data_IF_061111711675
#
_entry.id   IF_061111711675
#
_cell.length_a   1.000
_cell.length_b   1.000
_cell.length_c   1.000
_cell.angle_alpha   90.00
_cell.angle_beta   90.00
_cell.angle_gamma   90.00
#
_symmetry.space_group_name_H-M   'P 1'
#
loop_
_entity.id
_entity.type
_entity.pdbx_description
1 polymer ?
#
# COMPACT_ATOMS: atom_id res chain seq x y z
N UNK A 1 -1.24 34.30 0.59
CA UNK A 1 -0.73 34.02 1.35
C UNK A 1 0.41 33.21 1.78
N UNK A 2 1.55 34.15 1.90
CA UNK A 2 2.99 33.70 2.39
C UNK A 2 3.60 33.13 3.30
N UNK A 3 4.31 32.13 2.60
CA UNK A 3 4.88 31.16 3.93
C UNK A 3 6.45 30.90 3.54
N UNK A 4 7.37 31.68 3.39
CA UNK A 4 8.86 31.48 4.01
C UNK A 4 10.05 31.10 2.68
N UNK A 5 10.10 31.33 1.78
CA UNK A 5 11.23 30.92 0.66
C UNK A 5 12.30 30.12 1.41
N UNK A 6 12.44 29.36 2.60
CA UNK A 6 13.46 28.43 2.54
C UNK A 6 14.90 27.84 2.10
N UNK A 7 15.80 29.09 1.72
CA UNK A 7 16.87 28.46 0.44
C UNK A 7 16.92 26.93 0.58
N UNK A 8 16.58 26.59 -0.62
CA UNK A 8 17.06 24.71 -0.71
C UNK A 8 18.52 24.69 -0.35
N UNK A 9 18.79 23.55 0.42
CA UNK A 9 20.04 23.32 1.41
C UNK A 9 20.40 21.89 0.74
N UNK A 10 21.07 21.42 -0.41
CA UNK A 10 21.72 20.02 -0.94
C UNK A 10 22.43 19.40 0.07
N UNK A 11 22.94 20.16 1.55
CA UNK A 11 23.42 19.44 2.14
C UNK A 11 22.38 18.68 3.22
N UNK A 12 21.11 19.45 3.77
CA UNK A 12 19.68 18.38 4.39
C UNK A 12 19.59 17.17 3.28
N UNK A 13 19.83 17.16 2.37
CA UNK A 13 19.85 16.03 1.45
C UNK A 13 20.27 14.51 1.65
N UNK A 14 21.71 15.28 1.73
CA UNK A 14 22.71 14.41 1.82
C UNK A 14 23.08 13.96 3.35
N UNK A 15 22.16 15.20 4.56
CA UNK A 15 22.36 13.79 5.52
C UNK A 15 20.97 13.19 5.70
N UNK A 16 19.49 13.97 5.15
CA UNK A 16 18.97 13.06 5.33
C UNK A 16 18.54 11.55 4.67
N UNK A 17 19.71 11.08 3.60
CA UNK A 17 19.81 10.08 2.98
C UNK A 17 20.87 9.37 3.56
N UNK A 18 22.00 9.54 4.68
CA UNK A 18 23.24 9.06 5.66
C UNK A 18 22.05 8.44 6.46
N UNK A 19 20.82 9.24 7.38
CA UNK A 19 20.46 8.83 8.00
C UNK A 19 19.26 7.65 8.07
N UNK A 20 18.98 7.57 6.55
CA UNK A 20 17.67 6.40 5.91
C UNK A 20 18.57 5.65 5.39
N UNK A 21 19.73 5.98 5.02
CA UNK A 21 20.93 4.27 4.90
C UNK A 21 20.87 3.72 6.31
N UNK A 22 20.99 3.92 7.71
CA UNK A 22 21.36 3.89 8.84
C UNK A 22 19.81 3.09 9.23
N UNK A 23 19.18 3.77 9.12
CA UNK A 23 17.51 3.38 9.22
C UNK A 23 17.22 2.41 8.68
N UNK A 24 17.78 1.78 7.22
CA UNK A 24 17.15 0.92 6.30
C UNK A 24 17.92 -0.08 7.17
N UNK A 25 19.11 -0.17 7.59
CA UNK A 25 19.91 -1.37 7.95
C UNK A 25 19.27 -1.73 9.00
N UNK A 26 18.65 -1.36 10.05
CA UNK A 26 17.69 -1.62 11.31
C UNK A 26 16.63 -1.80 10.84
N UNK A 27 15.86 -1.77 9.91
CA UNK A 27 14.85 -2.28 9.37
C UNK A 27 15.25 -3.55 8.83
N UNK A 28 16.22 -3.80 7.81
CA UNK A 28 16.65 -4.63 7.23
C UNK A 28 16.79 -5.99 8.03
N UNK A 29 17.41 -5.75 9.56
CA UNK A 29 17.52 -6.93 10.28
C UNK A 29 16.35 -7.19 10.77
N UNK A 30 15.51 -6.35 11.24
CA UNK A 30 14.09 -6.35 11.77
C UNK A 30 13.32 -7.57 11.19
N UNK A 31 13.00 -6.89 9.78
CA UNK A 31 12.07 -7.56 8.55
C UNK A 31 12.93 -9.16 8.20
N UNK A 32 14.11 -9.10 8.32
CA UNK A 32 15.08 -10.22 7.78
C UNK A 32 14.62 -11.37 8.89
N UNK A 33 14.44 -10.89 10.22
CA UNK A 33 14.00 -11.57 11.21
C UNK A 33 12.89 -12.37 11.07
N UNK A 34 11.58 -11.51 10.72
CA UNK A 34 10.23 -11.12 10.45
C UNK A 34 9.98 -12.50 9.29
N UNK A 35 10.68 -12.81 8.45
CA UNK A 35 10.84 -13.24 7.29
C UNK A 35 10.81 -14.75 7.75
N UNK A 36 12.23 -14.83 8.34
CA UNK A 36 12.59 -16.00 8.59
C UNK A 36 11.84 -17.01 9.45
N UNK A 37 11.65 -16.56 10.31
CA UNK A 37 9.92 -16.51 11.60
C UNK A 37 8.87 -17.19 10.50
N UNK A 38 8.25 -16.33 10.07
CA UNK A 38 7.26 -16.87 8.95
C UNK A 38 7.17 -17.71 8.15
N UNK A 39 8.65 -17.82 7.75
CA UNK A 39 9.31 -19.27 6.93
C UNK A 39 9.21 -20.19 7.72
N UNK A 40 9.36 -20.29 8.70
CA UNK A 40 9.29 -21.04 9.81
C UNK A 40 7.92 -21.87 9.84
N UNK A 41 7.16 -21.00 10.56
CA UNK A 41 5.80 -21.37 10.62
C UNK A 41 5.60 -22.08 9.62
N UNK A 42 5.33 -21.39 8.07
CA UNK A 42 5.12 -22.30 6.93
C UNK A 42 5.70 -23.38 7.39
N UNK A 43 6.92 -23.99 7.40
CA UNK A 43 7.24 -25.32 7.43
C UNK A 43 6.80 -26.16 8.33
N UNK A 44 6.64 -25.39 9.88
CA UNK A 44 5.85 -26.53 10.75
C UNK A 44 4.45 -26.59 10.18
N UNK A 45 3.73 -25.93 9.84
CA UNK A 45 2.59 -25.98 9.53
C UNK A 45 2.22 -27.11 8.54
N UNK A 46 3.04 -26.94 7.31
CA UNK A 46 2.74 -27.96 6.37
C UNK A 46 3.36 -29.48 7.01
N UNK A 47 4.29 -29.55 7.77
CA UNK A 47 4.54 -30.66 8.86
C UNK A 47 3.37 -31.61 9.42
N UNK A 48 2.54 -30.01 10.30
CA UNK A 48 1.67 -30.69 10.66
C UNK A 48 0.44 -31.23 9.68
N UNK A 49 0.08 -30.99 8.67
CA UNK A 49 -1.10 -30.77 7.77
C UNK A 49 -1.78 -30.26 7.50
N UNK A 50 -1.40 -29.09 8.03
CA UNK A 50 -2.22 -27.76 8.00
C UNK A 50 -1.89 -26.44 6.96
N UNK A 51 -2.62 -27.46 5.59
CA UNK A 51 -2.41 -26.57 4.20
C UNK A 51 -2.39 -24.94 4.19
N UNK A 52 -4.05 -25.30 4.93
CA UNK A 52 -4.69 -23.68 4.72
C UNK A 52 -3.94 -22.72 5.16
N UNK A 53 -3.91 -23.22 6.76
CA UNK A 53 -2.69 -22.24 7.87
C UNK A 53 -1.32 -22.12 7.37
N UNK A 54 -0.64 -22.37 6.08
CA UNK A 54 0.31 -22.51 5.61
C UNK A 54 0.37 -21.35 4.19
N UNK A 55 -0.73 -21.62 3.70
CA UNK A 55 -0.92 -20.80 2.63
C UNK A 55 -1.21 -19.25 3.07
N UNK A 56 -1.59 -19.19 4.21
CA UNK A 56 -2.01 -17.75 4.77
C UNK A 56 -1.12 -17.04 5.29
N UNK A 57 0.38 -18.18 6.40
CA UNK A 57 1.40 -18.07 6.77
C UNK A 57 2.18 -17.35 5.54
N UNK A 58 2.19 -18.39 4.22
CA UNK A 58 2.89 -17.57 3.30
C UNK A 58 2.91 -16.15 2.75
N UNK A 59 1.61 -15.87 2.73
CA UNK A 59 1.33 -13.85 3.13
C UNK A 59 2.31 -13.30 3.44
N UNK A 60 2.68 -13.18 4.50
CA UNK A 60 3.69 -12.84 5.50
C UNK A 60 5.09 -12.80 5.14
N UNK A 61 5.40 -13.92 4.44
CA UNK A 61 6.62 -14.74 4.09
C UNK A 61 6.93 -13.49 2.07
N UNK A 62 5.81 -13.65 1.85
CA UNK A 62 5.63 -12.34 1.19
C UNK A 62 5.63 -11.20 1.08
N UNK A 63 4.90 -10.66 1.79
CA UNK A 63 4.95 -9.51 2.51
C UNK A 63 6.76 -8.99 3.31
N UNK A 64 7.02 -9.36 4.19
CA UNK A 64 8.41 -9.92 4.28
C UNK A 64 8.98 -9.76 3.26
N UNK A 65 9.23 -10.04 2.28
CA UNK A 65 10.29 -10.15 1.42
C UNK A 65 10.43 -9.31 0.44
N UNK A 66 8.92 -9.00 -0.04
CA UNK A 66 8.92 -7.52 -0.55
C UNK A 66 9.53 -6.33 0.20
N UNK A 67 9.43 -6.00 1.38
CA UNK A 67 9.49 -5.26 2.21
C UNK A 67 11.03 -5.14 2.09
N UNK A 68 12.12 -6.27 2.49
CA UNK A 68 13.20 -6.51 2.07
C UNK A 68 13.71 -5.91 0.57
N UNK A 69 13.20 -6.24 0.12
CA UNK A 69 13.46 -5.93 -1.37
C UNK A 69 13.43 -4.30 -1.91
N UNK A 70 12.23 -3.71 -1.08
CA UNK A 70 12.19 -2.80 -1.72
C UNK A 70 13.27 -1.50 -0.59
N UNK A 71 13.61 -1.98 0.55
CA UNK A 71 14.74 -1.41 1.39
C UNK A 71 16.25 -1.51 0.88
N UNK A 72 16.34 -2.47 -0.09
CA UNK A 72 17.53 -2.77 -0.92
C UNK A 72 17.42 -1.58 -1.61
N UNK A 73 16.03 -1.65 -3.18
CA UNK A 73 15.86 -0.28 -3.72
C UNK A 73 16.59 1.08 -3.09
N UNK A 74 15.39 1.20 -2.52
CA UNK A 74 16.15 2.03 -1.48
C UNK A 74 17.08 3.53 -1.20
N UNK A 75 18.10 2.01 -0.52
CA UNK A 75 18.91 2.47 0.03
C UNK A 75 19.97 2.97 -1.16
N UNK A 76 19.44 1.88 -2.51
CA UNK A 76 20.80 2.42 -3.77
C UNK A 76 20.49 3.88 -4.24
N UNK A 77 18.91 3.81 -4.16
CA UNK A 77 18.58 5.62 -4.13
C UNK A 77 18.96 6.82 -3.34
N UNK A 78 19.34 6.02 -2.09
CA UNK A 78 19.68 7.15 -1.01
C UNK A 78 21.23 7.58 -1.60
N UNK A 79 22.54 6.33 -2.06
CA UNK A 79 23.42 6.87 -2.44
C UNK A 79 23.45 7.09 -3.71
N UNK A 80 22.41 7.21 -4.47
CA UNK A 80 22.75 7.92 -5.78
C UNK A 80 22.63 9.56 -5.26
N UNK A 81 21.62 10.11 -4.74
CA UNK A 81 21.46 11.02 -4.28
C UNK A 81 22.44 11.37 -3.29
N UNK A 82 22.98 11.03 -2.80
CA UNK A 82 24.20 11.59 -2.23
C UNK A 82 26.10 11.81 -3.28
N UNK A 83 25.89 10.98 -4.40
CA UNK A 83 26.63 11.26 -5.35
C UNK A 83 26.42 11.93 -6.27
N UNK A 84 25.21 12.53 -6.89
CA UNK A 84 24.48 13.23 -7.31
C UNK A 84 24.29 14.60 -6.38
N UNK A 85 24.63 14.82 -5.64
CA UNK A 85 24.18 15.84 -4.69
C UNK A 85 24.26 18.05 -5.48
N UNK A 86 25.06 17.47 -6.08
CA UNK A 86 25.98 18.70 -6.97
C UNK A 86 24.57 19.14 -8.02
N UNK A 87 24.32 18.36 -8.76
CA UNK A 87 22.70 18.22 -10.34
C UNK A 87 21.93 18.54 -9.34
N UNK A 88 21.54 17.99 -7.73
CA UNK A 88 20.57 18.27 -7.26
C UNK A 88 20.37 19.91 -6.58
N UNK A 89 21.54 20.30 -6.19
CA UNK A 89 21.98 21.97 -5.62
C UNK A 89 21.46 22.44 -7.04
N UNK A 90 22.25 22.44 -8.39
CA UNK A 90 22.20 23.33 -9.14
C UNK A 90 20.56 23.18 -10.09
N UNK A 91 20.47 22.44 -10.30
CA UNK A 91 19.20 22.15 -11.46
C UNK A 91 17.32 22.80 -10.58
N UNK A 92 16.91 23.24 -10.77
CA UNK A 92 15.66 24.25 -10.86
C UNK A 92 14.48 22.73 -10.81
N UNK A 93 14.72 22.12 -11.79
CA UNK A 93 13.93 21.28 -12.18
C UNK A 93 14.50 19.70 -11.77
N UNK A 94 13.94 18.31 -11.80
CA UNK A 94 14.25 17.31 -11.58
C UNK A 94 14.90 16.81 -12.44
N UNK A 95 16.29 16.32 -12.60
CA UNK A 95 17.08 15.80 -13.37
C UNK A 95 16.47 14.82 -14.21
N UNK A 96 16.51 14.34 -15.23
CA UNK A 96 16.43 12.80 -15.53
C UNK A 96 16.93 11.75 -14.92
N UNK A 97 18.46 12.09 -14.97
CA UNK A 97 19.07 10.95 -14.37
C UNK A 97 18.53 10.48 -13.02
N UNK A 98 18.01 11.63 -12.18
CA UNK A 98 17.75 11.54 -10.71
C UNK A 98 16.41 11.12 -10.64
N UNK A 99 15.30 11.24 -11.53
CA UNK A 99 13.90 11.47 -11.47
C UNK A 99 13.39 10.13 -10.78
N UNK A 100 14.03 9.05 -11.70
CA UNK A 100 13.65 7.41 -10.85
C UNK A 100 13.79 7.53 -9.42
N UNK A 101 15.02 7.48 -9.35
CA UNK A 101 15.15 7.71 -7.38
C UNK A 101 14.35 8.79 -6.86
N UNK A 102 14.24 9.75 -6.98
CA UNK A 102 13.51 10.81 -6.58
C UNK A 102 11.87 10.57 -6.20
N UNK A 103 11.21 10.01 -7.58
CA UNK A 103 9.81 9.60 -7.74
C UNK A 103 10.29 8.35 -6.85
N UNK A 104 10.91 7.53 -7.23
CA UNK A 104 10.48 6.25 -6.55
C UNK A 104 10.70 6.29 -4.41
N UNK A 105 11.67 7.39 -4.30
CA UNK A 105 11.33 7.67 -2.29
C UNK A 105 10.51 8.23 -2.88
N UNK A 106 10.08 9.12 -3.25
CA UNK A 106 8.47 10.06 -3.01
C UNK A 106 7.24 9.31 -2.86
N UNK A 107 7.63 8.02 -3.92
CA UNK A 107 6.30 7.32 -3.11
C UNK A 107 6.44 6.35 -2.21
N UNK A 108 7.56 5.33 -1.83
CA UNK A 108 7.46 5.04 -0.63
C UNK A 108 7.67 6.28 0.25
N UNK A 109 7.89 6.61 1.02
CA UNK A 109 7.43 7.57 1.95
C UNK A 109 5.71 8.13 2.08
N UNK A 110 4.95 7.79 0.63
CA UNK A 110 3.17 7.43 0.88
C UNK A 110 2.80 6.88 1.46
N UNK A 111 4.11 5.43 0.99
CA UNK A 111 3.62 3.83 1.72
C UNK A 111 4.14 3.17 2.91
N UNK A 112 5.03 4.00 3.33
CA UNK A 112 6.05 3.80 5.04
C UNK A 112 5.74 4.61 5.97
N UNK A 113 5.01 4.79 7.16
CA UNK A 113 4.86 5.60 7.84
C UNK A 113 6.31 5.43 9.25
N UNK A 114 6.33 4.15 8.83
CA UNK A 114 8.09 4.34 10.06
C UNK A 114 9.12 4.28 9.81
N UNK A 115 9.09 5.70 8.89
CA UNK A 115 10.20 6.09 8.11
C UNK A 115 10.16 7.31 7.79
N UNK A 116 10.74 8.66 9.26
CA UNK A 116 10.35 9.68 9.39
C UNK A 116 12.11 10.43 8.29
N UNK A 117 12.76 10.33 7.81
CA UNK A 117 13.47 10.52 7.09
C UNK A 117 13.37 10.32 5.58
N UNK A 118 12.57 9.60 4.89
CA UNK A 118 11.93 9.70 3.58
C UNK A 118 10.92 10.64 3.82
N UNK A 119 9.92 11.05 4.75
CA UNK A 119 8.96 11.90 4.75
C UNK A 119 9.57 13.11 4.60
N UNK A 120 10.98 13.41 5.70
CA UNK A 120 11.29 14.75 4.93
C UNK A 120 12.26 14.51 3.62
N UNK A 121 12.51 13.77 3.43
CA UNK A 121 12.85 14.17 1.59
C UNK A 121 11.69 14.25 0.92
N UNK A 122 10.51 13.81 0.73
CA UNK A 122 9.36 13.73 0.04
C UNK A 122 9.42 15.32 0.04
N UNK A 123 9.15 16.01 1.58
CA UNK A 123 8.47 17.42 1.79
C UNK A 123 9.77 18.25 0.75
N UNK A 124 11.24 17.50 1.04
CA UNK A 124 12.28 18.70 0.33
C UNK A 124 12.33 18.68 -0.76
N UNK A 125 11.59 17.22 -1.90
CA UNK A 125 11.32 17.46 -3.11
C UNK A 125 10.29 18.15 -3.56
N UNK A 126 9.40 18.19 -2.41
CA UNK A 126 7.78 18.68 -3.03
C UNK A 126 8.06 19.90 -2.72
N UNK A 127 8.19 20.47 -1.91
CA UNK A 127 8.64 21.85 -1.96
C UNK A 127 10.24 22.54 -2.89
N UNK A 128 10.94 21.48 -3.99
CA UNK A 128 11.38 22.39 -5.07
C UNK A 128 11.43 22.09 -6.09
N UNK A 129 10.52 20.29 -6.40
CA UNK A 129 10.17 20.24 -7.86
C UNK A 129 8.79 20.82 -7.83
N UNK A 130 8.21 20.72 -6.99
CA UNK A 130 6.25 21.11 -6.98
C UNK A 130 5.75 20.31 -6.25
N UNK A 131 4.15 20.32 -6.41
CA UNK A 131 3.00 19.88 -5.57
C UNK A 131 2.48 18.82 -6.85
N UNK A 132 2.22 19.18 -7.68
CA UNK A 132 2.20 17.91 -8.57
C UNK A 132 2.83 16.89 -9.13
N UNK A 133 3.99 17.56 -9.29
CA UNK A 133 5.16 16.52 -9.19
C UNK A 133 5.28 15.18 -7.87
N UNK A 134 4.98 15.42 -6.89
CA UNK A 134 5.08 14.95 -5.66
C UNK A 134 3.93 14.09 -5.65
N UNK A 135 2.80 14.39 -6.22
CA UNK A 135 1.06 14.23 -6.38
C UNK A 135 1.34 12.71 -7.45
N UNK A 136 1.69 13.37 -8.68
CA UNK A 136 2.02 12.31 -9.91
C UNK A 136 2.95 11.58 -9.17
N UNK A 137 3.72 11.08 -8.26
CA UNK A 137 4.89 10.27 -8.18
C UNK A 137 3.93 8.89 -7.03
N UNK A 138 3.08 9.56 -6.19
CA UNK A 138 2.46 8.93 -5.06
C UNK A 138 1.21 7.99 -6.17
N UNK A 139 0.06 9.07 -6.47
CA UNK A 139 -0.82 8.38 -7.28
C UNK A 139 -0.55 7.63 -8.55
N UNK A 140 0.81 7.79 -8.77
CA UNK A 140 1.48 6.60 -9.93
C UNK A 140 0.55 6.80 -11.31
N UNK A 141 0.53 8.92 -11.79
CA UNK A 141 0.06 9.18 -12.74
C UNK A 141 0.72 9.16 -14.15
N UNK A 142 0.25 9.28 -14.89
CA UNK A 142 1.33 9.12 -16.26
C UNK A 142 2.47 10.01 -16.24
N UNK A 143 3.35 9.25 -16.90
CA UNK A 143 4.28 10.00 -16.85
C UNK A 143 5.10 9.71 -15.51
N UNK A 144 4.78 9.21 -14.57
CA UNK A 144 5.13 9.33 -13.24
C UNK A 144 6.74 8.27 -13.74
N UNK A 145 7.76 8.89 -12.76
CA UNK A 145 9.23 7.81 -12.89
C UNK A 145 9.31 6.98 -11.94
N UNK A 146 8.10 6.55 -11.16
CA UNK A 146 8.59 5.50 -10.52
C UNK A 146 8.80 4.30 -10.66
N UNK A 147 9.95 3.71 -9.69
CA UNK A 147 10.58 1.88 -10.31
C UNK A 147 9.62 0.99 -10.44
N UNK A 148 8.92 0.89 -12.09
CA UNK A 148 8.12 -0.45 -11.88
C UNK A 148 7.83 -1.37 -10.93
N UNK A 149 9.29 -2.16 -10.31
CA UNK A 149 9.30 -3.13 -9.45
C UNK A 149 9.00 -2.88 -8.19
N UNK A 150 9.48 -1.61 -7.52
CA UNK A 150 8.72 -1.07 -6.35
C UNK A 150 7.59 -1.09 -6.35
N UNK A 151 6.30 -0.63 -7.07
CA UNK A 151 5.18 -0.37 -6.62
C UNK A 151 4.49 -1.08 -6.54
N UNK A 152 4.48 -2.88 -7.03
CA UNK A 152 4.42 -3.97 -6.52
C UNK A 152 4.75 -4.75 -4.94
N UNK A 153 5.74 -4.18 -4.75
CA UNK A 153 6.15 -4.47 -3.37
C UNK A 153 5.93 -3.43 -2.27
N UNK A 154 5.38 -2.51 -2.36
CA UNK A 154 4.96 -1.74 -1.83
C UNK A 154 3.40 -1.42 -1.61
N UNK A 155 2.71 -1.92 -2.26
CA UNK A 155 1.22 -2.27 -2.36
C UNK A 155 0.76 -3.05 -1.05
N UNK A 156 0.11 -2.35 -0.79
CA UNK A 156 -1.10 -2.74 0.55
C UNK A 156 -1.67 -3.99 -0.40
N UNK A 157 -2.21 -4.04 -1.36
CA UNK A 157 -3.07 -4.94 -1.81
C UNK A 157 -2.34 -6.37 -1.40
N UNK A 158 -3.39 -7.50 -1.13
CA UNK A 158 -3.13 -9.11 -0.91
C UNK A 158 -2.37 -9.59 -2.48
N UNK A 159 -1.90 -10.55 -1.97
CA UNK A 159 -1.00 -11.10 -2.82
C UNK A 159 -1.98 -12.21 -3.29
N UNK A 160 -1.75 -12.12 -4.33
CA UNK A 160 -2.90 -13.08 -5.28
C UNK A 160 -2.86 -14.67 -4.95
N UNK A 161 -3.75 -15.26 -5.01
CA UNK A 161 -3.77 -16.84 -4.72
C UNK A 161 -2.76 -17.79 -5.59
N UNK A 162 -2.36 -17.12 -6.85
CA UNK A 162 -1.38 -17.89 -7.56
C UNK A 162 -0.11 -17.57 -6.93
N UNK A 163 0.18 -16.15 -6.36
CA UNK A 163 1.67 -16.30 -5.93
C UNK A 163 1.80 -16.63 -4.47
N UNK A 164 1.14 -16.94 -3.67
CA UNK A 164 1.05 -17.50 -2.72
C UNK A 164 1.32 -19.22 -2.84
N UNK A 165 0.13 -19.49 -3.75
CA UNK A 165 0.54 -21.45 -3.84
C UNK A 165 1.91 -21.70 -4.50
N UNK A 166 2.38 -20.69 -5.41
CA UNK A 166 3.87 -21.07 -5.98
C UNK A 166 4.57 -20.93 -4.90
N UNK A 167 4.77 -19.78 -3.93
CA UNK A 167 5.71 -20.17 -2.98
C UNK A 167 5.71 -21.05 -2.16
N UNK A 168 4.35 -22.17 -1.65
CA UNK A 168 3.87 -22.37 -0.45
C UNK A 168 4.22 -23.76 -1.40
N UNK A 169 4.24 -24.36 -2.34
CA UNK A 169 4.70 -25.10 -3.17
C UNK A 169 6.24 -25.30 -3.73
N UNK A 170 7.06 -24.16 -3.57
CA UNK A 170 7.97 -24.01 -3.81
C UNK A 170 9.03 -24.28 -2.43
N UNK A 171 8.47 -23.73 -0.77
CA UNK A 171 8.54 -24.25 0.63
C UNK A 171 8.55 -25.78 0.53
N UNK A 172 7.53 -26.10 -0.07
CA UNK A 172 7.07 -27.57 0.32
C UNK A 172 8.04 -28.61 -0.18
N UNK A 173 8.59 -28.49 -1.64
CA UNK A 173 9.58 -28.83 -2.57
C UNK A 173 10.95 -28.99 -1.80
N UNK A 174 11.15 -27.68 -1.15
CA UNK A 174 12.30 -27.70 -0.36
C UNK A 174 12.65 -28.37 0.83
N UNK A 175 11.51 -28.69 2.01
CA UNK A 175 11.08 -29.23 2.71
C UNK A 175 10.88 -31.15 2.87
N UNK A 176 10.43 -31.55 1.13
CA UNK A 176 9.88 -32.93 1.35
C UNK A 176 8.77 -32.87 1.46
N UNK A 177 8.06 -32.10 1.48
CA UNK A 177 6.32 -32.45 1.98
C UNK A 177 5.37 -32.02 0.76
N UNK A 178 4.89 -33.26 0.54
CA UNK A 178 3.83 -33.83 -0.83
C UNK A 178 2.87 -33.04 -0.74
N UNK A 179 2.25 -31.68 -1.39
CA UNK A 179 0.92 -31.01 -0.87
C UNK A 179 -0.27 -31.58 -1.81
N UNK A 180 -1.34 -32.05 -0.83
CA UNK A 180 -2.58 -32.28 -1.17
C UNK A 180 -2.62 -31.48 -2.38
N UNK A 181 -3.12 -31.92 -3.55
CA UNK A 181 -3.89 -31.47 -4.95
C UNK A 181 -5.04 -30.92 -4.02
N UNK A 182 -5.83 -29.65 -4.00
CA UNK A 182 -7.16 -29.31 -3.70
C UNK A 182 -7.54 -29.01 -5.53
N UNK A 183 -8.36 -29.65 -5.60
CA UNK A 183 -9.17 -28.89 -7.37
C UNK A 183 -9.69 -27.52 -7.11
N UNK A 184 -9.27 -26.84 -8.00
CA UNK A 184 -9.80 -25.38 -7.65
C UNK A 184 -11.32 -24.80 -7.54
N UNK A 185 -12.30 -25.08 -6.68
CA UNK A 185 -13.54 -25.27 -6.48
C UNK A 185 -13.50 -24.46 -5.42
N UNK A 186 -13.48 -22.59 -4.79
CA UNK A 186 -14.60 -22.09 -4.23
C UNK A 186 -14.48 -20.75 -4.53
N UNK A 187 -15.17 -20.60 -5.71
CA UNK A 187 -16.14 -19.18 -6.14
C UNK A 187 -15.40 -17.90 -4.88
N UNK A 188 -14.79 -16.79 -5.70
CA UNK A 188 -14.92 -15.49 -5.76
C UNK A 188 -16.54 -15.28 -5.21
N UNK A 189 -16.76 -15.09 -4.13
CA UNK A 189 -17.90 -14.26 -3.01
C UNK A 189 -18.12 -12.95 -3.62
N UNK A 190 -18.00 -12.33 -5.04
CA UNK A 190 -18.80 -11.02 -4.80
C UNK A 190 -19.05 -10.36 -3.86
N UNK A 191 -18.05 -9.45 -3.56
CA UNK A 191 -18.13 -8.44 -2.78
C UNK A 191 -19.00 -7.00 -4.39
N UNK A 192 -20.56 -7.78 -4.15
CA UNK A 192 -21.72 -6.63 -4.44
C UNK A 192 -22.19 -6.76 -3.20
N UNK A 193 -22.32 -6.16 -2.71
CA UNK A 193 -23.32 -5.47 -1.49
C UNK A 193 -24.18 -4.48 -2.33
N UNK A 194 -24.95 -4.48 -2.98
CA UNK A 194 -26.08 -4.27 -3.73
C UNK A 194 -26.71 -3.61 -2.84
N UNK A 195 -26.44 -2.43 -2.47
CA UNK A 195 -27.04 -1.65 -1.76
C UNK A 195 -28.07 -0.82 -2.73
N UNK A 196 -29.48 -1.46 -2.70
CA UNK A 196 -30.80 -1.41 -3.36
C UNK A 196 -32.03 -0.81 -1.85
N UNK A 197 -31.43 0.74 -1.83
CA UNK A 197 -32.93 1.33 -0.92
C UNK A 197 -33.82 1.32 -2.49
N UNK A 198 -34.57 0.99 -2.75
CA UNK A 198 -35.84 1.30 -3.64
C UNK A 198 -36.41 2.50 -3.57
N UNK A 199 -35.55 3.84 -4.10
CA UNK A 199 -37.09 4.79 -4.60
C UNK A 199 -37.64 4.60 -5.30
N UNK A 200 -38.72 3.97 -5.26
CA UNK A 200 -39.86 4.15 -6.46
C UNK A 200 -40.98 4.93 -6.40
N UNK A 201 -41.00 6.44 -7.04
CA UNK A 201 -41.86 7.08 -7.75
C UNK A 201 -43.11 7.09 -8.23
N UNK A 202 -44.17 6.51 -7.99
CA UNK A 202 -45.42 6.50 -8.27
C UNK A 202 -46.08 7.98 -8.60
N UNK A 203 -46.41 8.87 -9.04
CA UNK A 203 -47.22 9.88 -9.55
C UNK A 203 -48.87 8.79 -9.63
N UNK A 204 -49.98 9.58 -9.32
CA UNK A 204 -50.97 9.92 -9.71
C UNK A 204 -51.71 10.88 -8.69
N UNK A 205 -52.28 12.15 -9.70
CA UNK A 205 -52.79 13.42 -9.64
C UNK A 205 -54.36 13.10 -9.17
N UNK A 206 -54.91 13.96 -8.26
CA UNK A 206 -56.20 14.90 -8.59
C UNK A 206 -56.58 15.18 -7.13
N UNK A 207 -56.76 16.55 -6.80
CA UNK A 207 -58.48 16.77 -6.22
C UNK A 207 -58.16 17.28 -4.94
N UNK A 208 -58.66 18.31 -4.46
CA UNK A 208 -60.03 18.86 -3.84
C UNK A 208 -59.80 19.07 -2.45
N UNK A 209 -59.84 20.17 -1.74
CA UNK A 209 -60.56 20.49 -0.53
C UNK A 209 -60.94 19.96 1.07
N UNK A 210 -60.66 20.81 1.56
CA UNK A 210 -61.63 21.30 3.03
C UNK A 210 -61.59 20.36 4.45
N UNK A 211 -61.07 21.08 5.34
CA UNK A 211 -61.63 20.54 7.13
C UNK A 211 -61.51 18.97 7.31
N UNK A 212 -60.41 19.95 8.78
CA UNK A 212 -60.64 19.14 9.90
C UNK A 212 -62.22 18.62 10.00
N UNK A 213 -61.91 17.94 11.14
CA UNK A 213 -62.91 17.30 12.45
C UNK A 213 -62.28 15.74 12.44
N UNK A 214 -61.35 14.89 13.84
CA UNK A 214 -62.27 15.00 15.13
C UNK A 214 -63.35 14.56 15.31
N UNK A 215 -63.28 13.20 15.82
CA UNK A 215 -64.07 12.08 16.81
C UNK A 215 -64.37 10.68 16.62
N UNK A 216 -63.45 10.16 17.31
CA UNK A 216 -63.51 9.74 18.30
C UNK A 216 -65.04 8.18 18.80
N UNK A 217 -64.04 7.28 19.45
CA UNK A 217 -65.16 6.35 20.10
C UNK A 217 -65.58 5.11 19.03
N UNK A 218 -65.48 3.78 19.34
CA UNK A 218 -65.62 2.93 20.89
C UNK A 218 -66.95 2.30 20.17
N UNK A 219 -67.48 1.23 20.48
CA UNK A 219 -67.14 -0.11 21.34
C UNK A 219 -67.98 -1.16 20.83
N UNK A 220 -67.57 -2.59 20.55
CA UNK A 220 -68.34 -3.66 21.61
C UNK A 220 -67.47 -4.81 21.42
N UNK A 221 -66.99 -4.94 22.56
CA UNK A 221 -66.90 -6.51 23.15
C UNK A 221 -67.75 -7.69 22.59
N UNK A 222 -67.29 -8.85 22.57
CA UNK A 222 -68.20 -10.09 23.27
C UNK A 222 -66.69 -10.66 23.96
N UNK A 223 -67.04 -11.43 25.39
CA UNK A 223 -66.71 -12.50 26.20
C UNK A 223 -64.79 -12.80 26.11
#
# INVERSE_FOLDING_TARGET
>A
MGLFGRKFKASRVTTLANLAISRIAILRNQHQVRCSLAHSDVIQLLHLGRQEDALHRVEHVIKEQNTLDALAMMEIYCHLLIDKRVLIKTKGECPEELAEAISSLIFAASRWGEFPELHELREIFTSRYGNEFAAQCVDLRNNCSVHPKMIPKLSKRHTGSGKRRNMLNDIAAHCGVTLCAEDEETSDIIIEVKVNSKEECAQDEEGGTEAASVILLEDSQIV
#
